data_IF_990683165843
#
_entry.id   IF_990683165843
#
_cell.length_a   1.000
_cell.length_b   1.000
_cell.length_c   1.000
_cell.angle_alpha   90.00
_cell.angle_beta   90.00
_cell.angle_gamma   90.00
#
_symmetry.space_group_name_H-M   'P 1'
#
loop_
_entity.id
_entity.type
_entity.pdbx_description
1 polymer ?
#
# COMPACT_ATOMS: atom_id res chain seq x y z
N UNK A 1 6.80 -2.20 16.75
CA UNK A 1 6.46 -3.61 16.70
C UNK A 1 5.35 -4.88 16.46
N UNK A 2 4.55 -4.57 17.49
CA UNK A 2 3.61 -4.97 17.21
C UNK A 2 2.69 -5.55 15.95
N UNK A 3 2.53 -4.08 15.48
CA UNK A 3 1.85 -3.65 14.10
C UNK A 3 2.49 -4.51 12.86
N UNK A 4 3.97 -4.61 12.46
CA UNK A 4 4.85 -5.25 12.20
C UNK A 4 4.58 -7.26 12.12
N UNK A 5 4.93 -7.00 13.45
CA UNK A 5 4.47 -8.54 13.58
C UNK A 5 3.17 -9.34 13.35
N UNK A 6 1.79 -8.54 13.21
CA UNK A 6 0.82 -8.78 12.57
C UNK A 6 0.30 -8.21 11.11
N UNK A 7 1.78 -8.49 10.32
CA UNK A 7 1.74 -8.28 8.94
C UNK A 7 1.16 -6.76 8.56
N UNK A 8 1.19 -5.92 9.20
CA UNK A 8 0.27 -4.46 8.89
C UNK A 8 1.46 -3.68 8.95
N UNK A 9 2.56 -4.11 7.68
CA UNK A 9 3.50 -2.93 7.18
C UNK A 9 2.95 -1.55 6.95
N UNK A 10 2.08 -1.49 6.45
CA UNK A 10 1.97 0.05 5.90
C UNK A 10 1.35 0.88 7.29
N UNK A 11 0.70 0.14 7.85
CA UNK A 11 0.74 0.98 9.47
C UNK A 11 1.73 1.06 10.77
N UNK A 12 2.76 0.17 10.33
CA UNK A 12 3.92 0.22 11.17
C UNK A 12 4.94 1.41 10.67
N UNK A 13 4.46 1.43 8.96
CA UNK A 13 5.26 2.58 8.38
C UNK A 13 5.18 3.75 8.77
N UNK A 14 3.50 4.20 8.92
CA UNK A 14 2.93 5.53 8.99
C UNK A 14 2.88 5.62 10.35
N UNK A 15 3.09 5.13 11.30
CA UNK A 15 3.62 5.13 12.95
C UNK A 15 4.28 5.91 12.82
N UNK A 16 5.92 5.24 12.65
CA UNK A 16 7.34 5.33 12.31
C UNK A 16 6.97 6.65 11.55
N UNK A 17 6.62 7.16 10.89
CA UNK A 17 6.37 8.83 9.87
C UNK A 17 6.07 9.56 10.77
N UNK A 18 5.34 9.18 11.46
CA UNK A 18 4.24 10.25 12.14
C UNK A 18 5.35 10.79 13.48
N UNK A 19 6.17 9.43 14.36
CA UNK A 19 6.51 10.02 14.98
C UNK A 19 8.15 10.10 14.76
N UNK A 20 8.87 9.83 13.65
CA UNK A 20 10.38 10.62 13.14
C UNK A 20 9.58 11.90 13.09
N UNK A 21 8.63 12.40 12.22
CA UNK A 21 8.22 14.22 12.23
C UNK A 21 7.95 14.61 13.44
N UNK A 22 7.37 14.22 14.28
CA UNK A 22 6.78 14.56 15.37
C UNK A 22 8.11 14.87 16.63
N UNK A 23 9.31 13.59 16.38
CA UNK A 23 10.57 14.36 16.89
C UNK A 23 11.45 14.87 16.43
N UNK A 24 11.32 15.32 14.84
CA UNK A 24 11.83 16.63 14.22
C UNK A 24 11.18 17.91 14.53
N UNK A 25 10.25 18.27 15.09
CA UNK A 25 9.50 19.26 15.73
C UNK A 25 9.90 19.53 16.88
N UNK A 26 10.16 18.47 17.92
CA UNK A 26 10.49 18.89 18.98
C UNK A 26 12.12 19.06 19.27
N UNK A 27 12.57 18.52 17.84
CA UNK A 27 14.07 18.66 17.98
C UNK A 27 15.01 17.88 18.96
N UNK A 28 14.31 16.62 19.71
CA UNK A 28 14.26 15.85 20.03
C UNK A 28 14.48 13.95 19.59
N UNK A 29 14.92 12.82 19.41
CA UNK A 29 14.90 11.99 19.53
C UNK A 29 14.63 11.53 20.51
N UNK A 30 14.04 11.72 22.12
CA UNK A 30 13.80 11.49 23.07
C UNK A 30 12.57 12.49 23.67
N UNK A 31 11.23 11.60 23.82
CA UNK A 31 10.24 12.29 23.99
C UNK A 31 9.52 11.80 24.83
N UNK A 32 8.65 11.94 25.54
CA UNK A 32 7.08 11.34 26.00
C UNK A 32 5.98 11.61 25.89
N UNK A 33 4.82 10.86 25.53
CA UNK A 33 3.86 10.87 25.39
C UNK A 33 2.82 12.08 26.22
N UNK A 34 3.96 12.26 27.23
CA UNK A 34 2.74 13.48 28.53
C UNK A 34 3.22 14.79 27.42
N UNK A 35 4.42 15.05 26.62
CA UNK A 35 4.80 16.04 25.57
C UNK A 35 3.43 16.49 24.42
N UNK A 36 2.74 15.72 24.50
CA UNK A 36 1.31 15.60 22.93
C UNK A 36 -0.19 16.17 24.08
N UNK A 37 0.63 17.51 24.71
CA UNK A 37 -0.35 18.73 24.96
C UNK A 37 -1.18 18.99 24.10
N UNK A 38 -2.42 19.78 23.95
CA UNK A 38 -3.36 20.57 23.07
C UNK A 38 -2.44 21.38 22.33
N UNK A 39 -1.61 22.17 23.17
CA UNK A 39 -0.76 23.57 22.49
C UNK A 39 0.34 22.99 21.65
N UNK A 40 1.18 21.91 22.02
CA UNK A 40 2.17 21.09 21.32
C UNK A 40 1.58 21.01 19.84
N UNK A 41 0.99 20.38 19.82
CA UNK A 41 -0.33 19.69 18.60
C UNK A 41 -0.58 20.72 18.29
N UNK A 42 -0.99 21.74 18.18
CA UNK A 42 -1.35 23.01 17.61
C UNK A 42 -0.24 23.60 17.22
N UNK A 43 0.93 23.60 17.77
CA UNK A 43 2.34 24.21 17.14
C UNK A 43 2.69 23.64 16.21
N UNK A 44 2.64 21.74 16.39
CA UNK A 44 3.11 21.03 15.55
C UNK A 44 2.21 20.68 13.80
N UNK A 45 1.00 21.35 14.23
CA UNK A 45 0.11 21.44 13.36
C UNK A 45 0.47 22.31 12.15
N UNK A 46 0.83 23.63 12.87
CA UNK A 46 1.20 24.80 12.42
C UNK A 46 2.86 25.09 11.62
N UNK A 47 3.36 24.02 12.27
CA UNK A 47 4.87 23.83 11.41
C UNK A 47 5.11 22.65 10.19
N UNK A 48 3.63 21.71 10.51
CA UNK A 48 3.67 21.13 9.38
C UNK A 48 3.03 22.31 8.08
N UNK A 49 2.32 23.13 8.20
CA UNK A 49 1.47 23.57 7.08
C UNK A 49 3.04 24.92 7.07
N UNK A 50 3.67 25.22 7.45
CA UNK A 50 4.88 26.44 7.49
C UNK A 50 6.11 25.31 6.54
N UNK A 51 6.19 24.26 6.94
CA UNK A 51 6.37 22.79 5.87
C UNK A 51 6.27 22.81 4.58
N UNK A 52 5.08 23.11 4.47
CA UNK A 52 4.40 22.69 2.90
C UNK A 52 3.56 21.46 2.76
N UNK A 53 3.09 20.71 4.14
CA UNK A 53 2.84 19.27 4.48
C UNK A 53 0.95 19.54 3.70
N UNK A 54 0.89 18.61 2.88
CA UNK A 54 -0.70 19.04 2.92
C UNK A 54 -1.57 18.87 4.00
N UNK A 55 -2.66 19.07 4.05
CA UNK A 55 -3.83 18.71 4.77
C UNK A 55 -4.21 17.60 5.23
N UNK A 56 -4.37 16.60 4.34
CA UNK A 56 -4.20 15.40 4.05
C UNK A 56 -3.25 14.21 4.80
N UNK A 57 -1.89 15.15 4.81
CA UNK A 57 -0.99 14.14 5.69
C UNK A 57 -0.65 14.82 6.57
N UNK A 58 -0.69 15.50 6.98
CA UNK A 58 -1.06 16.56 8.60
C UNK A 58 -2.35 15.51 9.48
N UNK A 59 -3.32 15.70 8.61
CA UNK A 59 -4.53 14.38 9.31
C UNK A 59 -3.88 13.10 9.22
N UNK A 60 -3.19 12.19 8.37
CA UNK A 60 -2.67 11.26 8.60
C UNK A 60 -1.86 11.19 9.68
N UNK A 61 -0.82 12.34 9.81
CA UNK A 61 -0.23 12.31 11.12
C UNK A 61 -0.61 12.51 12.28
N UNK A 62 -1.50 13.82 12.52
CA UNK A 62 -2.29 13.48 13.80
C UNK A 62 -2.89 12.46 13.91
N UNK A 63 -3.78 11.25 13.20
CA UNK A 63 -4.25 10.34 13.64
C UNK A 63 -3.55 9.32 13.76
N UNK A 64 -2.25 8.80 13.64
CA UNK A 64 -1.26 8.23 13.90
C UNK A 64 -0.77 7.87 15.09
N UNK A 65 -0.35 9.46 15.45
CA UNK A 65 0.28 10.35 16.70
C UNK A 65 -1.34 9.58 17.93
N UNK A 66 -2.30 10.22 17.33
CA UNK A 66 -3.56 10.14 18.07
C UNK A 66 -4.13 8.42 18.96
N UNK A 67 -3.72 7.69 17.90
CA UNK A 67 -4.14 6.04 18.15
C UNK A 67 -2.52 5.38 18.79
N UNK A 68 -1.72 6.15 18.75
CA UNK A 68 -0.67 5.74 19.71
C UNK A 68 -0.58 6.31 21.06
N UNK A 69 -0.78 7.47 21.12
CA UNK A 69 -1.25 8.11 22.08
C UNK A 69 -2.12 7.43 23.15
N UNK A 70 -3.71 6.79 22.39
CA UNK A 70 -4.32 6.29 23.32
C UNK A 70 -4.00 5.26 23.98
N UNK A 71 -3.37 4.10 22.98
CA UNK A 71 -2.74 2.79 23.20
C UNK A 71 -1.77 2.76 24.69
N UNK A 72 -1.24 3.73 24.55
CA UNK A 72 -0.09 4.05 26.36
C UNK A 72 -0.79 4.19 27.19
N UNK A 73 -1.88 5.49 27.12
CA UNK A 73 -3.13 5.96 28.30
C UNK A 73 -3.33 4.96 28.37
N UNK A 74 -4.25 3.96 27.58
CA UNK A 74 -5.01 2.50 27.97
C UNK A 74 -4.14 1.71 28.96
N UNK A 75 -2.70 1.40 28.33
CA UNK A 75 -2.08 0.75 28.70
C UNK A 75 -1.22 0.96 30.30
N UNK A 76 -1.11 2.37 30.38
CA UNK A 76 -1.01 3.35 31.79
C UNK A 76 -2.30 3.08 32.86
N UNK A 77 -3.30 2.85 32.52
CA UNK A 77 -4.66 2.85 33.18
C UNK A 77 -5.25 3.98 33.30
N UNK A 78 -4.84 4.81 32.65
CA UNK A 78 -5.46 6.25 32.79
C UNK A 78 -6.23 6.30 31.73
N UNK A 79 -7.62 6.08 32.32
CA UNK A 79 -8.50 6.18 31.54
C UNK A 79 -9.78 7.68 31.70
N UNK A 80 -9.17 8.22 32.22
CA UNK A 80 -9.69 10.11 32.46
C UNK A 80 -9.07 10.87 31.41
N UNK A 81 -7.95 10.96 30.17
CA UNK A 81 -7.79 11.56 29.41
C UNK A 81 -8.60 12.79 28.80
N UNK A 82 -8.10 13.58 28.99
CA UNK A 82 -8.18 14.89 27.93
C UNK A 82 -7.96 14.67 26.85
N UNK A 83 -8.63 14.50 25.40
CA UNK A 83 -8.09 14.21 24.34
C UNK A 83 -7.90 15.59 24.11
N UNK A 84 -6.22 15.12 23.94
CA UNK A 84 -5.08 16.83 23.33
C UNK A 84 -5.48 16.99 21.84
N UNK A 85 -6.09 15.91 20.86
CA UNK A 85 -6.37 16.08 19.61
C UNK A 85 -7.70 16.48 19.34
N UNK A 86 -8.30 17.32 20.22
CA UNK A 86 -10.00 18.11 19.94
C UNK A 86 -9.49 18.83 18.96
N UNK A 87 -8.57 20.16 19.11
CA UNK A 87 -8.66 21.18 18.35
C UNK A 87 -7.40 21.31 17.12
N UNK A 88 -6.63 19.87 16.67
CA UNK A 88 -6.24 19.61 15.37
C UNK A 88 -7.04 18.89 14.23
N UNK A 89 -6.80 19.29 12.93
CA UNK A 89 -7.16 18.57 11.89
C UNK A 89 -7.05 16.92 12.00
N UNK A 90 -8.24 16.22 12.08
CA UNK A 90 -7.94 14.80 12.00
C UNK A 90 -9.14 14.50 10.99
N UNK A 91 -9.05 15.42 9.60
CA UNK A 91 -10.54 15.20 8.79
C UNK A 91 -10.03 14.95 7.65
N UNK A 92 -10.72 14.98 6.79
CA UNK A 92 -10.46 14.89 5.14
C UNK A 92 -10.38 15.72 3.89
N UNK A 93 -9.46 16.29 3.52
CA UNK A 93 -9.77 17.52 2.33
C UNK A 93 -10.34 17.00 1.34
N UNK A 94 -10.96 17.26 0.12
CA UNK A 94 -11.46 16.92 -1.10
C UNK A 94 -10.22 17.02 -1.68
N UNK A 95 -9.73 15.97 -2.66
CA UNK A 95 -8.76 16.08 -3.67
C UNK A 95 -9.06 16.15 -4.91
N UNK A 96 -8.81 15.80 -6.11
CA UNK A 96 -8.98 16.08 -7.18
C UNK A 96 -8.39 14.11 -7.52
N UNK A 97 -9.86 14.08 -8.65
CA UNK A 97 -9.64 12.57 -8.53
C UNK A 97 -8.53 12.86 -10.39
N UNK A 98 -7.45 12.49 -10.14
CA UNK A 98 -7.21 11.52 -11.84
C UNK A 98 -7.45 10.88 -12.30
N UNK A 99 -8.09 11.03 -12.95
CA UNK A 99 -9.25 10.40 -14.21
C UNK A 99 -8.58 9.90 -15.09
N UNK A 100 -8.43 9.18 -16.08
CA UNK A 100 -8.21 8.61 -17.43
C UNK A 100 -8.86 8.71 -18.34
N UNK A 101 -9.39 9.30 -20.22
CA UNK A 101 -10.27 9.05 -20.54
C UNK A 101 -10.68 7.41 -20.93
N UNK A 102 -11.21 6.69 -21.64
CA UNK A 102 -11.50 5.19 -22.51
C UNK A 102 -10.77 5.72 -23.67
N UNK A 103 -10.23 6.51 -24.06
CA UNK A 103 -9.29 6.99 -25.34
C UNK A 103 -8.15 6.39 -24.74
N UNK A 104 -7.40 7.28 -23.38
CA UNK A 104 -6.37 6.87 -23.36
C UNK A 104 -6.56 5.57 -22.67
N UNK A 105 -6.97 4.70 -22.35
CA UNK A 105 -7.17 2.92 -21.84
C UNK A 105 -7.00 2.36 -23.66
N UNK A 106 -7.79 2.72 -24.64
CA UNK A 106 -7.49 2.23 -25.39
C UNK A 106 -6.27 2.62 -26.53
N UNK A 107 -5.84 3.53 -26.08
CA UNK A 107 -4.16 4.15 -26.73
C UNK A 107 -2.97 3.22 -25.76
N UNK A 108 -2.94 3.16 -24.54
CA UNK A 108 -2.31 2.39 -23.77
C UNK A 108 -2.40 1.13 -24.05
N UNK A 109 -3.72 0.12 -24.29
CA UNK A 109 -3.63 -1.33 -24.74
C UNK A 109 -3.38 -1.32 -26.29
N UNK A 110 -3.29 -0.29 -27.18
CA UNK A 110 -2.55 -0.24 -28.16
C UNK A 110 -1.14 -0.15 -28.35
N UNK A 111 -0.58 0.48 -27.40
CA UNK A 111 1.29 0.76 -27.58
C UNK A 111 1.70 -0.77 -27.61
N UNK A 112 2.88 -0.62 -29.06
CA UNK A 112 3.60 -1.64 -29.15
C UNK A 112 4.83 -1.48 -28.25
N UNK A 113 4.94 -2.40 -27.36
CA UNK A 113 6.61 -2.27 -26.42
C UNK A 113 7.27 -3.70 -26.59
N UNK A 114 8.44 -3.19 -26.54
CA UNK A 114 9.32 -4.42 -26.22
C UNK A 114 8.59 -5.76 -25.33
N UNK A 115 8.58 -6.77 -25.96
CA UNK A 115 8.20 -8.34 -25.00
C UNK A 115 8.80 -8.20 -24.06
N UNK A 116 8.38 -8.61 -22.55
CA UNK A 116 9.56 -8.61 -21.51
C UNK A 116 9.70 -7.62 -21.24
N UNK A 117 9.74 -6.50 -21.51
CA UNK A 117 10.04 -5.17 -20.74
C UNK A 117 9.49 -4.71 -19.48
N UNK A 118 9.68 -3.92 -18.48
CA UNK A 118 8.91 -3.92 -17.43
C UNK A 118 8.10 -2.74 -18.03
N UNK A 119 8.22 -1.83 -18.60
CA UNK A 119 6.76 -0.68 -19.19
C UNK A 119 6.27 -1.80 -20.04
N UNK A 120 5.87 -2.98 -20.51
CA UNK A 120 5.17 -3.75 -21.00
C UNK A 120 4.48 -4.56 -20.22
N UNK A 121 5.10 -4.91 -19.11
CA UNK A 121 4.54 -5.25 -17.94
C UNK A 121 3.51 -4.50 -16.74
N UNK A 122 4.06 -3.27 -17.14
CA UNK A 122 3.44 -2.34 -16.11
C UNK A 122 2.17 -1.33 -17.23
N UNK A 123 2.35 -1.13 -18.08
CA UNK A 123 1.27 -2.02 -19.36
C UNK A 123 0.11 -2.42 -19.09
N UNK A 124 0.41 -3.73 -19.17
CA UNK A 124 -0.60 -5.04 -19.23
C UNK A 124 -1.04 -5.08 -17.97
N UNK A 125 -0.44 -5.22 -16.59
CA UNK A 125 -1.11 -4.73 -15.46
C UNK A 125 -2.07 -3.61 -15.01
N UNK A 126 -1.98 -2.65 -15.14
CA UNK A 126 -2.57 -1.64 -15.67
C UNK A 126 -3.91 -2.11 -16.09
N UNK A 127 -3.58 -2.52 -17.44
CA UNK A 127 -4.90 -2.77 -18.40
C UNK A 127 -5.47 -4.00 -17.49
N UNK A 128 -5.35 -4.68 -16.77
CA UNK A 128 -5.50 -6.04 -16.38
C UNK A 128 -6.33 -5.58 -14.74
N UNK A 129 -5.46 -4.05 -14.10
CA UNK A 129 -6.47 -3.55 -13.12
C UNK A 129 -8.16 -3.03 -13.70
N UNK A 130 -7.67 -2.30 -15.12
CA UNK A 130 -9.03 -1.73 -15.26
C UNK A 130 -10.18 -3.14 -15.65
N UNK A 131 -9.66 -4.02 -16.38
CA UNK A 131 -11.03 -5.09 -16.71
C UNK A 131 -11.48 -5.26 -15.41
N UNK A 132 -10.51 -5.67 -14.12
CA UNK A 132 -10.43 -6.47 -12.94
C UNK A 132 -11.33 -5.19 -12.08
N UNK A 133 -12.18 -4.88 -12.56
CA UNK A 133 -13.07 -3.38 -11.73
C UNK A 133 -12.19 -3.14 -10.66
N UNK A 134 -10.80 -2.30 -11.52
CA UNK A 134 -9.62 -1.42 -10.21
C UNK A 134 -9.38 -2.48 -9.10
N UNK A 135 -8.98 -3.52 -9.83
CA UNK A 135 -8.13 -4.70 -8.85
C UNK A 135 -6.50 -3.54 -8.36
N UNK A 136 -6.40 -3.51 -6.91
CA UNK A 136 -5.22 -2.77 -6.06
C UNK A 136 -4.17 -3.65 -7.02
N UNK A 137 -3.02 -2.90 -7.23
CA UNK A 137 -1.93 -3.28 -7.67
C UNK A 137 -0.93 -4.67 -6.39
N UNK A 138 -1.69 -4.37 -5.55
CA UNK A 138 -0.96 -4.86 -4.66
C UNK A 138 -1.87 -6.38 -4.35
N UNK A 139 -3.36 -6.29 -4.51
CA UNK A 139 -4.30 -8.01 -4.76
C UNK A 139 -3.36 -8.42 -6.10
N UNK A 140 -3.55 -7.78 -6.89
CA UNK A 140 -2.22 -8.40 -8.84
C UNK A 140 -1.14 -8.84 -8.56
N UNK A 141 -0.42 -8.12 -7.44
CA UNK A 141 0.92 -8.88 -7.37
C UNK A 141 0.76 -10.05 -6.18
N UNK A 142 0.21 -10.07 -5.79
CA UNK A 142 -0.29 -11.67 -4.85
C UNK A 142 -1.25 -12.52 -5.27
N UNK A 143 -1.70 -12.18 -6.39
CA UNK A 143 -2.56 -13.15 -7.44
C UNK A 143 -1.71 -14.45 -7.78
N UNK A 144 -2.52 -16.00 -7.30
CA UNK A 144 -2.30 -17.00 -7.03
C UNK A 144 -3.04 -17.84 -8.29
N UNK A 145 -2.45 -18.52 -9.17
CA UNK A 145 -3.01 -19.42 -10.02
C UNK A 145 -4.24 -19.96 -9.39
N UNK A 146 -4.59 -20.47 -8.50
CA UNK A 146 -5.56 -21.55 -7.95
C UNK A 146 -6.76 -20.04 -7.71
N UNK A 147 -7.09 -19.09 -7.79
CA UNK A 147 -7.41 -18.52 -7.73
C UNK A 147 -8.19 -17.58 -9.17
N UNK A 148 -8.14 -18.35 -9.89
CA UNK A 148 -8.03 -18.16 -11.07
C UNK A 148 -8.65 -19.41 -11.55
N UNK A 149 -10.27 -19.76 -11.84
CA UNK A 149 -10.64 -20.77 -12.35
C UNK A 149 -11.92 -20.67 -12.82
N UNK A 150 -12.57 -21.60 -13.79
CA UNK A 150 -14.30 -21.39 -13.96
C UNK A 150 -14.13 -20.14 -14.76
N UNK A 151 -13.44 -19.40 -15.36
CA UNK A 151 -13.88 -18.29 -15.91
C UNK A 151 -14.11 -17.07 -15.28
N UNK A 152 -13.53 -17.00 -13.84
CA UNK A 152 -13.69 -15.98 -12.61
C UNK A 152 -12.34 -16.07 -11.76
N UNK A 153 -12.05 -14.87 -11.06
CA UNK A 153 -11.27 -14.39 -10.04
C UNK A 153 -11.64 -14.55 -9.09
N UNK A 154 -11.98 -15.43 -8.19
CA UNK A 154 -11.99 -15.51 -6.53
C UNK A 154 -11.04 -15.34 -5.95
N UNK A 155 -10.90 -14.18 -4.85
CA UNK A 155 -9.50 -13.51 -4.12
C UNK A 155 -10.25 -12.55 -2.85
N UNK A 156 -9.47 -12.78 -1.86
CA UNK A 156 -9.41 -11.50 -1.15
C UNK A 156 -8.97 -10.15 -0.85
N UNK A 157 -9.17 -9.55 -0.73
CA UNK A 157 -9.04 -8.34 -0.73
C UNK A 157 -7.89 -7.97 0.59
N UNK A 158 -6.55 -7.25 -0.19
CA UNK A 158 -5.53 -7.76 0.79
C UNK A 158 -5.72 -6.59 1.98
N UNK A 159 -6.20 -5.64 1.72
CA UNK A 159 -7.27 -4.25 2.57
C UNK A 159 -7.90 -4.59 3.64
N UNK A 160 -8.85 -5.70 2.95
CA UNK A 160 -9.90 -5.49 3.97
C UNK A 160 -10.65 -6.86 4.05
N UNK A 161 -10.15 -8.46 3.84
CA UNK A 161 -10.27 -9.07 3.55
C UNK A 161 -11.66 -9.96 3.11
N UNK A 162 -12.65 -8.94 2.47
CA UNK A 162 -13.61 -8.93 1.93
C UNK A 162 -13.27 -9.52 0.54
N UNK A 163 -14.28 -10.62 0.74
CA UNK A 163 -13.67 -12.10 -0.77
C UNK A 163 -14.76 -10.66 -2.06
N UNK A 164 -13.71 -11.08 -2.85
CA UNK A 164 -14.25 -9.80 -4.28
C UNK A 164 -14.41 -11.57 -5.58
N UNK A 165 -15.50 -11.46 -6.21
CA UNK A 165 -15.25 -12.76 -7.37
C UNK A 165 -15.69 -10.86 -8.36
N UNK A 166 -14.43 -11.41 -9.55
CA UNK A 166 -14.45 -10.81 -10.69
C UNK A 166 -14.36 -12.20 -12.54
N UNK A 167 -15.19 -11.68 -13.27
CA UNK A 167 -15.74 -12.22 -14.04
C UNK A 167 -14.36 -12.09 -15.39
N UNK A 168 -13.65 -12.98 -15.32
CA UNK A 168 -12.50 -13.29 -16.40
C UNK A 168 -12.59 -13.30 -18.12
N UNK A 169 -12.14 -11.67 -18.73
CA UNK A 169 -12.53 -11.43 -19.83
C UNK A 169 -11.68 -11.39 -20.71
N UNK A 170 -11.80 -11.77 -21.96
CA UNK A 170 -10.70 -12.64 -23.41
C UNK A 170 -9.53 -11.73 -23.05
N UNK A 171 -9.64 -10.18 -22.65
CA UNK A 171 -8.28 -9.04 -22.71
C UNK A 171 -7.37 -9.74 -21.41
N UNK A 172 -8.02 -9.90 -20.49
CA UNK A 172 -7.74 -10.43 -19.22
C UNK A 172 -6.83 -11.72 -19.32
N UNK A 173 -7.43 -12.32 -19.99
CA UNK A 173 -6.88 -14.25 -20.06
C UNK A 173 -5.95 -13.83 -21.02
N UNK A 174 -5.51 -13.40 -21.86
CA UNK A 174 -4.47 -13.18 -22.89
C UNK A 174 -3.39 -12.23 -22.28
N UNK A 175 -3.89 -11.36 -21.52
CA UNK A 175 -2.25 -10.66 -20.86
C UNK A 175 -1.75 -12.07 -19.60
N UNK A 176 -2.69 -12.88 -18.93
CA UNK A 176 -2.24 -13.69 -18.00
C UNK A 176 -1.66 -14.39 -18.73
N UNK A 177 -1.78 -15.22 -19.91
CA UNK A 177 -1.28 -15.94 -20.74
C UNK A 177 0.01 -15.59 -21.73
N UNK A 178 0.54 -14.09 -21.32
CA UNK A 178 1.62 -13.60 -21.78
C UNK A 178 2.87 -13.60 -20.46
N UNK A 179 2.39 -13.72 -19.53
CA UNK A 179 3.10 -13.66 -18.18
C UNK A 179 3.24 -14.95 -17.49
N UNK A 180 2.55 -16.18 -18.27
CA UNK A 180 2.32 -17.16 -17.22
C UNK A 180 3.95 -17.88 -17.26
N UNK A 181 4.17 -18.19 -15.73
CA UNK A 181 5.53 -18.86 -15.46
C UNK A 181 5.31 -20.82 -14.94
N UNK A 182 5.68 -21.42 -15.75
CA UNK A 182 5.58 -22.65 -15.61
C UNK A 182 5.73 -22.82 -13.60
N UNK A 183 7.04 -22.12 -13.46
CA UNK A 183 7.38 -22.78 -11.72
C UNK A 183 6.77 -21.71 -10.72
N UNK A 184 5.85 -21.03 -10.87
CA UNK A 184 5.29 -19.60 -10.34
C UNK A 184 3.93 -19.92 -9.70
N UNK A 185 3.93 -20.15 -8.77
CA UNK A 185 2.35 -19.84 -7.61
C UNK A 185 1.49 -19.15 -8.25
N UNK A 186 2.16 -17.45 -8.62
CA UNK A 186 1.33 -16.70 -8.99
C UNK A 186 1.06 -16.25 -10.51
N UNK A 187 0.66 -15.50 -10.77
CA UNK A 187 -0.39 -15.00 -12.07
C UNK A 187 0.58 -14.50 -12.86
N UNK A 188 1.16 -13.71 -12.12
CA UNK A 188 2.41 -12.30 -12.52
C UNK A 188 3.41 -12.39 -11.66
N UNK A 189 4.59 -12.21 -12.41
CA UNK A 189 6.07 -12.31 -12.33
C UNK A 189 6.61 -11.30 -11.42
N UNK A 190 5.55 -10.41 -10.59
CA UNK A 190 6.01 -9.00 -9.96
C UNK A 190 6.56 -9.61 -8.66
N UNK A 191 6.36 -10.90 -7.99
CA UNK A 191 7.22 -11.29 -6.67
C UNK A 191 7.75 -12.70 -7.14
N UNK A 192 7.95 -12.92 -8.15
CA UNK A 192 9.00 -13.73 -8.74
C UNK A 192 10.79 -13.13 -8.46
N UNK A 193 11.41 -13.77 -7.59
CA UNK A 193 12.71 -13.16 -7.74
C UNK A 193 13.52 -13.78 -8.65
N UNK A 194 14.64 -12.75 -9.00
CA UNK A 194 15.51 -12.56 -10.20
C UNK A 194 16.21 -13.91 -10.32
N UNK A 195 15.97 -14.80 -9.39
CA UNK A 195 16.88 -16.20 -9.40
C UNK A 195 15.47 -17.32 -9.80
N UNK A 196 14.43 -17.07 -9.50
CA UNK A 196 13.43 -17.88 -10.31
C UNK A 196 12.94 -17.76 -11.78
N UNK A 197 13.92 -17.01 -12.44
CA UNK A 197 13.66 -17.27 -13.80
C UNK A 197 15.12 -17.92 -14.13
N UNK A 198 15.70 -18.49 -13.45
CA UNK A 198 17.49 -18.91 -13.77
C UNK A 198 17.62 -20.77 -13.11
N UNK A 199 16.97 -20.96 -12.04
CA UNK A 199 16.85 -22.32 -11.60
C UNK A 199 15.88 -23.11 -11.19
N UNK A 200 15.73 -24.02 -10.86
CA UNK A 200 14.84 -24.79 -10.69
C UNK A 200 14.58 -24.85 -9.16
N UNK A 201 15.17 -24.55 -7.80
CA UNK A 201 15.86 -25.16 -7.08
C UNK A 201 15.20 -24.22 -6.05
N UNK A 202 14.49 -23.09 -6.28
CA UNK A 202 14.44 -22.36 -5.12
C UNK A 202 13.11 -21.92 -5.19
N UNK A 203 11.63 -22.82 -5.32
CA UNK A 203 10.36 -22.58 -5.03
C UNK A 203 10.22 -22.69 -3.42
N UNK A 204 11.17 -23.00 -2.24
CA UNK A 204 11.24 -23.07 -1.36
C UNK A 204 10.45 -21.55 -0.78
N UNK A 205 9.46 -22.34 0.11
CA UNK A 205 8.34 -20.80 0.38
C UNK A 205 8.95 -19.56 0.98
N UNK A 206 9.32 -18.20 0.26
CA UNK A 206 9.47 -17.21 0.55
C UNK A 206 8.64 -16.93 1.56
N UNK A 207 9.19 -16.35 3.03
CA UNK A 207 8.13 -15.89 4.27
C UNK A 207 6.72 -14.45 3.76
N UNK A 208 6.68 -14.12 4.36
CA UNK A 208 5.51 -13.11 4.26
C UNK A 208 5.93 -11.99 4.38
N UNK A 209 7.64 -11.46 4.87
CA UNK A 209 8.23 -10.58 4.92
C UNK A 209 8.81 -10.24 3.97
N UNK A 210 9.83 -11.42 3.33
CA UNK A 210 10.71 -11.49 2.13
C UNK A 210 9.34 -11.00 0.49
N UNK A 211 8.47 -11.85 0.73
CA UNK A 211 7.51 -11.03 0.01
C UNK A 211 7.07 -9.61 -0.19
N UNK A 212 7.06 -9.44 0.67
CA UNK A 212 6.72 -7.77 1.45
C UNK A 212 7.82 -7.40 0.80
N UNK A 213 8.71 -7.35 1.23
CA UNK A 213 10.27 -6.30 0.55
C UNK A 213 10.07 -6.85 -0.99
N UNK A 214 10.15 -7.60 -1.38
CA UNK A 214 10.01 -8.07 -3.36
C UNK A 214 9.08 -7.06 -3.68
N UNK A 215 7.80 -6.84 -2.88
CA UNK A 215 6.72 -6.02 -3.19
C UNK A 215 6.64 -4.70 -3.15
N UNK A 216 7.83 -4.27 -2.30
CA UNK A 216 8.36 -2.83 -2.12
C UNK A 216 9.04 -2.26 -2.99
N UNK A 217 10.38 -3.42 -3.02
CA UNK A 217 10.90 -2.89 -4.26
C UNK A 217 10.34 -2.81 -5.58
N UNK A 218 9.74 -3.82 -6.40
CA UNK A 218 8.60 -3.72 -8.09
C UNK A 218 7.92 -2.62 -7.40
N UNK A 219 6.87 -2.20 -6.63
CA UNK A 219 6.24 -0.98 -6.42
C UNK A 219 6.88 0.08 -7.02
N UNK A 220 7.96 0.52 -6.25
CA UNK A 220 8.51 1.66 -6.40
C UNK A 220 9.15 1.77 -7.98
N UNK A 221 9.20 0.57 -8.72
CA UNK A 221 9.88 0.50 -10.16
C UNK A 221 8.38 1.13 -11.28
N UNK A 222 7.35 0.42 -10.75
CA UNK A 222 5.91 0.68 -11.40
C UNK A 222 5.32 1.61 -11.06
N UNK A 223 6.24 2.69 -10.35
CA UNK A 223 5.15 4.10 -9.86
C UNK A 223 5.77 5.02 -10.26
N UNK A 224 6.67 4.94 -11.04
CA UNK A 224 7.20 5.94 -11.70
C UNK A 224 7.09 6.20 -13.21
#
# INVERSE_FOLDING_TARGET
KKAKAQGKYKTASNYLTATRSWSKFLKSEEWSFTEMTADNLVAYQHWLGENNVSLNTISAYMRALRALYHRVMEHEGNLQVVNPFAKVFTGRTRTDKRSITQADILRLHSLSLPPGSSLALARDIFIFSFYAMGMPFVDIAYLRKEQVKDGVILYDRHKTRQRIRVSLLPPMTDIIHRYELAHSDFVFPILASDKDTLSHAASESLTSEQLHHIYLRRLRQYNY
#
